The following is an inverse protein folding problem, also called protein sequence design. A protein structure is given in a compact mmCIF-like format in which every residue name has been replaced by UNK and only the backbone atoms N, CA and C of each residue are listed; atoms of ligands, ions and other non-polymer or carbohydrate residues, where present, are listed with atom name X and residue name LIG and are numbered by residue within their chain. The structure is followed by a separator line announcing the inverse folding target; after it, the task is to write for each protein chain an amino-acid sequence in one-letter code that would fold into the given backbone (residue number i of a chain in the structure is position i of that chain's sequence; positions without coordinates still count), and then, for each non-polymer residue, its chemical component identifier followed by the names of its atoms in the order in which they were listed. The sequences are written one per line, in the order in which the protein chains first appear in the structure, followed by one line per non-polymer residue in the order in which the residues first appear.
data_IF_315533259631
#
_entry.id   IF_315533259631
#
_cell.length_a   1.000
_cell.length_b   1.000
_cell.length_c   1.000
_cell.angle_alpha   90.00
_cell.angle_beta   90.00
_cell.angle_gamma   90.00
#
_symmetry.space_group_name_H-M   'P 1'
#
loop_
_entity.id
_entity.type
_entity.pdbx_description
1 polymer ?
#
# COMPACT_ATOMS: atom_id res chain seq x y z
N UNK A 1 33.20 -28.37 42.27
CA UNK A 1 32.18 -27.28 42.05
C UNK A 1 32.51 -26.37 40.81
N UNK A 2 32.13 -26.97 39.85
CA UNK A 2 32.50 -26.12 38.48
C UNK A 2 31.92 -26.79 37.03
N UNK A 3 30.55 -27.88 37.74
CA UNK A 3 30.09 -28.14 36.26
C UNK A 3 28.57 -27.69 36.12
N UNK A 4 28.47 -27.52 37.01
CA UNK A 4 26.33 -27.25 37.04
C UNK A 4 26.27 -25.79 36.71
N UNK A 5 27.07 -24.60 36.52
CA UNK A 5 26.97 -22.98 35.78
C UNK A 5 27.10 -22.86 34.69
N UNK A 6 26.78 -23.68 33.51
CA UNK A 6 27.15 -24.06 32.42
C UNK A 6 25.78 -24.32 31.65
N UNK A 7 24.58 -24.84 32.03
CA UNK A 7 23.68 -25.21 31.72
C UNK A 7 22.43 -24.27 32.01
N UNK A 8 22.16 -22.59 32.99
CA UNK A 8 21.29 -21.91 32.79
C UNK A 8 22.10 -21.02 32.04
N UNK A 9 23.00 -20.73 31.08
CA UNK A 9 23.56 -19.63 30.36
C UNK A 9 22.79 -19.34 28.78
N UNK A 10 22.55 -21.27 28.62
CA UNK A 10 22.40 -21.66 27.51
C UNK A 10 20.97 -21.20 27.12
N UNK A 11 20.40 -21.63 27.94
CA UNK A 11 18.49 -21.29 28.12
C UNK A 11 17.49 -19.93 27.78
N UNK A 12 18.62 -19.19 27.89
CA UNK A 12 18.45 -17.47 28.07
C UNK A 12 18.66 -17.24 26.32
N UNK A 13 19.60 -17.51 26.07
CA UNK A 13 20.23 -17.22 24.71
C UNK A 13 19.36 -17.56 23.65
N UNK A 14 17.96 -18.47 23.86
CA UNK A 14 17.01 -18.62 22.46
C UNK A 14 15.76 -18.29 22.39
N UNK A 15 15.84 -17.45 23.89
CA UNK A 15 14.33 -17.00 23.77
C UNK A 15 14.50 -15.34 22.83
N UNK A 16 15.69 -14.96 22.73
CA UNK A 16 15.42 -13.88 22.07
C UNK A 16 15.57 -14.06 20.93
N UNK A 17 16.15 -15.03 20.29
CA UNK A 17 15.32 -14.88 18.42
C UNK A 17 13.97 -15.19 18.37
N UNK A 18 13.15 -15.62 19.42
CA UNK A 18 12.05 -16.01 18.45
C UNK A 18 10.86 -14.84 18.46
N UNK A 19 11.48 -13.65 18.57
CA UNK A 19 10.86 -12.43 18.34
C UNK A 19 10.82 -11.59 17.48
N UNK A 20 11.62 -11.83 16.18
CA UNK A 20 12.22 -11.15 15.09
C UNK A 20 11.35 -11.10 13.63
N UNK A 21 9.96 -11.56 13.70
CA UNK A 21 9.57 -12.53 12.35
C UNK A 21 7.88 -11.88 12.21
N UNK A 22 7.65 -10.67 12.91
CA UNK A 22 6.39 -10.20 12.98
C UNK A 22 6.45 -8.89 12.95
N UNK A 23 7.19 -8.25 12.25
CA UNK A 23 7.45 -6.51 12.20
C UNK A 23 6.91 -6.14 10.41
N UNK A 24 6.40 -6.86 9.22
CA UNK A 24 6.71 -7.17 8.03
C UNK A 24 5.37 -7.30 7.04
N UNK A 25 4.47 -7.81 8.57
CA UNK A 25 2.91 -8.36 7.95
C UNK A 25 2.03 -6.80 7.95
N UNK A 26 1.80 -6.97 6.62
CA UNK A 26 0.80 -5.93 6.50
C UNK A 26 -0.78 -6.31 6.68
N UNK A 27 -1.10 -5.34 7.23
CA UNK A 27 -2.65 -5.93 7.91
C UNK A 27 -3.90 -6.56 6.81
N UNK A 28 -4.51 -7.24 7.62
CA UNK A 28 -5.47 -7.89 6.68
C UNK A 28 -6.22 -6.90 5.64
N UNK A 29 -5.35 -6.96 4.09
CA UNK A 29 -5.84 -6.16 2.85
C UNK A 29 -7.63 -6.90 3.10
N UNK A 30 -8.61 -5.51 3.08
CA UNK A 30 -9.73 -5.59 2.51
C UNK A 30 -9.87 -5.96 1.81
N UNK A 31 -10.99 -7.47 1.61
CA UNK A 31 -10.77 -8.29 -0.06
C UNK A 31 -11.70 -7.04 -1.24
N UNK A 32 -10.20 -6.48 -2.00
CA UNK A 32 -10.80 -5.99 -3.40
C UNK A 32 -10.64 -7.43 -4.08
N UNK A 33 -11.75 -8.05 -3.79
CA UNK A 33 -11.98 -9.57 -5.53
C UNK A 33 -11.91 -8.81 -6.36
N UNK A 34 -10.46 -9.97 -6.39
CA UNK A 34 -10.48 -9.81 -8.42
C UNK A 34 -9.18 -9.25 -9.19
N UNK A 35 -8.98 -7.58 -8.03
CA UNK A 35 -7.48 -6.75 -8.56
C UNK A 35 -6.43 -7.00 -8.06
N UNK A 36 -5.69 -7.58 -9.04
CA UNK A 36 -4.22 -7.61 -8.63
C UNK A 36 -3.72 -6.24 -7.45
N UNK A 37 -2.72 -6.59 -6.65
CA UNK A 37 -2.07 -5.76 -6.06
C UNK A 37 -1.63 -4.59 -7.12
N UNK A 38 -1.80 -3.48 -7.05
CA UNK A 38 -1.27 -2.16 -7.57
C UNK A 38 -0.03 -2.30 -8.51
N UNK A 39 0.82 -3.50 -9.57
CA UNK A 39 1.38 -3.82 -9.93
C UNK A 39 1.57 -3.98 -11.41
N UNK A 40 0.98 -4.94 -12.63
CA UNK A 40 1.65 -4.94 -13.71
C UNK A 40 0.57 -4.18 -14.96
N UNK A 41 1.12 -3.82 -16.04
CA UNK A 41 0.78 -3.22 -16.93
C UNK A 41 0.23 -4.41 -17.57
N UNK A 42 -1.19 -4.60 -17.89
CA UNK A 42 -1.48 -5.37 -18.81
C UNK A 42 -2.30 -4.92 -19.77
N UNK A 43 -1.88 -5.25 -21.43
CA UNK A 43 -2.89 -3.84 -22.21
C UNK A 43 -4.05 -4.79 -22.49
N UNK A 44 -4.99 -5.42 -22.10
CA UNK A 44 -6.15 -5.84 -22.43
C UNK A 44 -7.07 -5.52 -20.98
N UNK A 45 -5.99 -4.76 -20.28
CA UNK A 45 -6.66 -4.54 -18.60
C UNK A 45 -6.70 -2.72 -19.02
N UNK A 46 -6.50 -2.02 -19.86
CA UNK A 46 -6.44 -0.73 -20.04
C UNK A 46 -4.85 -0.46 -20.13
N UNK A 47 -4.97 1.50 -19.85
CA UNK A 47 -3.95 2.52 -19.72
C UNK A 47 -3.40 1.84 -18.42
N UNK A 48 -3.72 1.20 -17.40
CA UNK A 48 -3.28 0.73 -15.86
C UNK A 48 -1.54 0.30 -16.04
N UNK A 49 -0.74 0.91 -16.07
CA UNK A 49 0.29 0.27 -15.63
C UNK A 49 1.30 0.84 -17.21
N UNK A 50 0.72 1.75 -18.03
CA UNK A 50 1.38 2.23 -18.74
C UNK A 50 2.40 3.75 -18.02
N UNK A 51 3.45 3.96 -18.32
CA UNK A 51 4.21 5.14 -18.23
C UNK A 51 3.36 6.12 -18.66
N UNK A 52 2.51 6.81 -17.72
CA UNK A 52 1.94 8.48 -18.64
C UNK A 52 2.43 9.05 -16.42
N UNK A 53 2.79 10.25 -16.96
CA UNK A 53 3.87 11.64 -15.84
C UNK A 53 2.64 12.16 -15.55
N UNK A 54 2.67 12.38 -14.27
CA UNK A 54 1.09 13.10 -13.33
C UNK A 54 1.94 14.42 -12.86
N UNK A 55 1.58 15.77 -13.40
CA UNK A 55 2.01 16.97 -12.76
C UNK A 55 1.35 17.55 -12.38
N UNK A 56 -0.25 17.16 -12.26
CA UNK A 56 -0.84 18.23 -11.33
C UNK A 56 -1.64 17.50 -10.55
N UNK A 57 -2.37 17.88 -9.83
CA UNK A 57 -3.14 17.23 -8.87
C UNK A 57 -4.84 17.05 -9.84
N UNK A 58 -4.44 17.71 -10.57
CA UNK A 58 -6.07 17.73 -11.39
C UNK A 58 -6.00 16.24 -12.32
N UNK A 59 -4.76 16.19 -13.21
CA UNK A 59 -4.28 15.05 -13.68
C UNK A 59 -4.44 13.81 -12.88
N UNK A 60 -3.96 13.89 -11.22
CA UNK A 60 -4.17 13.09 -10.08
C UNK A 60 -5.43 12.15 -10.18
N UNK A 61 -6.34 13.34 -9.87
CA UNK A 61 -7.99 13.24 -9.77
C UNK A 61 -8.14 12.62 -10.72
N UNK A 62 -8.13 13.13 -11.98
CA UNK A 62 -8.82 12.09 -13.68
C UNK A 62 -8.44 10.79 -13.63
N UNK A 63 -6.81 10.80 -13.46
CA UNK A 63 -6.41 8.80 -13.12
C UNK A 63 -7.12 8.12 -12.31
N UNK A 64 -7.33 8.37 -10.99
CA UNK A 64 -8.04 8.05 -10.01
C UNK A 64 -9.60 7.36 -10.09
N UNK A 65 -10.15 8.75 -10.72
CA UNK A 65 -11.50 8.49 -10.90
C UNK A 65 -11.90 6.91 -12.36
N UNK A 66 -10.82 7.30 -13.23
CA UNK A 66 -10.79 6.22 -14.26
C UNK A 66 -10.89 4.76 -13.35
N UNK A 67 -9.40 4.84 -12.19
CA UNK A 67 -8.96 3.60 -11.92
C UNK A 67 -9.77 2.83 -11.41
N UNK A 68 -10.94 3.86 -10.30
CA UNK A 68 -12.11 3.56 -9.49
C UNK A 68 -13.22 4.06 -10.07
N UNK A 69 -13.66 3.76 -11.32
CA UNK A 69 -14.81 3.79 -11.82
C UNK A 69 -15.91 2.92 -11.64
N UNK A 70 -14.94 1.89 -11.53
CA UNK A 70 -16.16 0.74 -11.78
C UNK A 70 -16.31 0.47 -10.00
N UNK A 71 -15.58 0.80 -9.26
CA UNK A 71 -16.26 1.18 -7.96
C UNK A 71 -17.32 1.89 -7.00
N UNK A 72 -17.60 1.57 -6.34
CA UNK A 72 -18.58 3.07 -5.35
C UNK A 72 -18.08 3.89 -4.58
N UNK A 73 -16.31 4.10 -5.43
CA UNK A 73 -15.32 4.70 -4.56
C UNK A 73 -15.22 6.17 -4.65
N UNK A 74 -15.01 7.05 -3.76
CA UNK A 74 -14.92 8.92 -3.75
C UNK A 74 -13.69 9.06 -3.74
N UNK A 75 -13.12 9.55 -4.82
CA UNK A 75 -11.90 10.48 -4.21
C UNK A 75 -12.02 12.07 -3.45
N UNK A 76 -11.39 11.34 -2.74
CA UNK A 76 -11.28 12.82 -1.67
C UNK A 76 -9.85 13.83 -1.71
N UNK A 77 -9.49 14.26 -0.42
CA UNK A 77 -8.75 15.59 -0.59
C UNK A 77 -7.39 15.02 -1.35
N UNK A 78 -6.60 15.45 -2.45
CA UNK A 78 -5.62 15.32 -3.02
C UNK A 78 -4.46 16.31 -2.66
N UNK A 79 -3.36 15.98 -2.21
CA UNK A 79 -2.72 16.52 -1.66
C UNK A 79 -0.69 16.40 -2.04
N UNK A 80 -0.39 17.11 -2.69
CA UNK A 80 0.83 17.44 -3.35
C UNK A 80 1.59 17.08 -2.45
N UNK A 81 2.64 15.79 -2.78
CA UNK A 81 3.94 15.82 -2.14
C UNK A 81 5.72 15.76 -4.07
N UNK A 82 6.37 16.01 -2.96
CA UNK A 82 7.62 15.74 -3.98
C UNK A 82 7.96 14.76 -5.06
N UNK A 83 6.76 13.75 -4.77
CA UNK A 83 7.39 12.64 -5.67
C UNK A 83 6.05 11.71 -5.95
N UNK A 84 5.13 12.06 -5.53
CA UNK A 84 3.99 12.05 -5.60
C UNK A 84 2.49 12.80 -5.30
N UNK A 85 1.24 12.08 -5.35
CA UNK A 85 0.22 12.91 -5.07
C UNK A 85 -0.67 11.63 -4.22
N UNK A 86 -0.85 12.32 -3.11
CA UNK A 86 -1.64 11.58 -2.25
C UNK A 86 -2.75 11.50 -2.29
N UNK A 87 -3.82 10.47 -2.22
CA UNK A 87 -5.35 10.63 -2.13
C UNK A 87 -6.29 10.34 -1.23
N UNK A 88 -6.96 10.73 -0.54
CA UNK A 88 -7.90 9.81 0.67
C UNK A 88 -9.38 9.33 -0.39
N UNK A 89 -9.00 7.69 -0.36
CA UNK A 89 -10.69 7.24 -1.46
C UNK A 89 -11.00 6.76 0.26
N UNK A 90 -12.13 7.60 -0.45
CA UNK A 90 -13.60 6.85 0.65
C UNK A 90 -14.76 6.33 0.23
N UNK A 91 -15.82 5.53 1.21
CA UNK A 91 -16.71 5.02 0.89
C UNK A 91 -18.13 6.18 0.70
N UNK A 92 -19.19 5.79 0.06
CA UNK A 92 -20.45 6.27 -0.56
C UNK A 92 -21.21 7.14 1.43
N UNK A 93 -20.24 6.59 2.40
CA UNK A 93 -21.04 7.50 3.74
C UNK A 93 -19.68 8.50 4.02
N UNK A 94 -18.62 9.00 3.18
CA UNK A 94 -17.92 9.29 3.06
C UNK A 94 -16.34 9.13 4.39
N UNK A 95 -16.30 7.86 5.10
CA UNK A 95 -15.64 7.67 5.38
C UNK A 95 -14.47 6.97 4.64
N UNK A 96 -13.42 7.07 4.88
CA UNK A 96 -11.95 6.83 4.31
C UNK A 96 -11.63 5.31 4.25
N UNK A 97 -11.41 4.53 3.30
CA UNK A 97 -11.39 3.50 3.10
C UNK A 97 -9.69 2.84 2.89
N UNK A 98 -9.23 4.07 2.02
CA UNK A 98 -7.85 3.44 1.34
C UNK A 98 -7.26 4.80 1.30
N UNK A 99 -5.62 4.65 1.35
CA UNK A 99 -5.04 6.34 1.19
C UNK A 99 -4.20 5.51 -0.09
N UNK A 100 -4.12 6.65 -1.09
CA UNK A 100 -3.48 6.13 -2.63
C UNK A 100 -2.34 7.20 -2.31
N UNK A 101 -1.29 6.75 -3.55
CA UNK A 101 -0.52 7.67 -3.71
C UNK A 101 0.08 7.23 -5.29
N UNK A 102 -0.51 8.44 -5.93
CA UNK A 102 -0.16 8.45 -7.55
C UNK A 102 1.56 8.66 -7.86
N UNK A 103 2.42 7.95 -8.16
CA UNK A 103 3.99 8.40 -9.03
C UNK A 103 4.08 9.35 -9.51
N UNK A 104 4.26 10.48 -9.50
CA UNK A 104 4.79 11.83 -10.45
C UNK A 104 5.08 10.92 -11.67
N UNK A 105 6.44 10.05 -12.01
CA UNK A 105 7.26 10.06 -12.74
C UNK A 105 6.37 9.19 -13.50
N UNK A 106 5.47 8.03 -13.22
CA UNK A 106 4.92 6.66 -14.43
C UNK A 106 3.44 6.94 -14.09
N UNK A 107 2.79 7.87 -13.12
CA UNK A 107 1.51 7.20 -12.68
C UNK A 107 1.29 6.04 -12.02
N UNK A 108 1.60 5.48 -11.54
CA UNK A 108 1.27 4.19 -10.75
C UNK A 108 0.68 4.98 -9.69
N UNK A 109 -0.81 3.98 -9.02
CA UNK A 109 -1.54 4.16 -8.31
C UNK A 109 -0.88 3.26 -7.55
N UNK A 110 -0.74 3.15 -6.05
CA UNK A 110 -0.22 2.32 -5.26
C UNK A 110 -1.21 2.20 -3.47
N UNK A 111 -2.01 1.80 -2.97
CA UNK A 111 -2.35 1.75 -1.76
C UNK A 111 -1.28 1.48 -0.65
N UNK A 112 -1.55 2.70 0.61
CA UNK A 112 -0.33 2.99 1.60
C UNK A 112 -0.86 2.14 3.09
N UNK A 113 -1.91 2.41 3.29
CA UNK A 113 -2.64 1.27 4.29
C UNK A 113 -3.43 -0.26 4.17
#
# INVERSE_FOLDING_TARGET
MKRIFFITSTLIFFSAFAHVDKVFSQPPHYEWKGKTPFGNYCPMQGWYGARKPVRTSYEARRILQEYFKSDAAVIGDIKERRWFFKADIKDKNNNIVDIVIVDKRTGRIRSIY
#
